data_IF_726971711244
#
_entry.id   IF_726971711244
#
_cell.length_a   1.000
_cell.length_b   1.000
_cell.length_c   1.000
_cell.angle_alpha   90.00
_cell.angle_beta   90.00
_cell.angle_gamma   90.00
#
_symmetry.space_group_name_H-M   'P 1'
#
loop_
_entity.id
_entity.type
_entity.pdbx_description
1 polymer ?
#
# COMPACT_ATOMS: atom_id res chain seq x y z
N UNK A 1 -11.12 -10.01 -12.91
CA UNK A 1 -10.80 -9.43 -11.24
C UNK A 1 -9.39 -9.51 -11.02
N UNK A 2 -8.46 -10.66 -11.18
CA UNK A 2 -7.12 -10.31 -10.92
C UNK A 2 -6.27 -8.98 -11.60
N UNK A 3 -6.80 -8.76 -12.88
CA UNK A 3 -6.51 -7.38 -13.47
C UNK A 3 -7.10 -6.36 -12.64
N UNK A 4 -7.93 -6.09 -12.78
CA UNK A 4 -8.70 -5.39 -11.13
C UNK A 4 -8.04 -4.90 -10.00
N UNK A 5 -7.66 -5.92 -9.48
CA UNK A 5 -6.71 -6.34 -8.10
C UNK A 5 -5.35 -5.46 -8.51
N UNK A 6 -4.85 -5.91 -9.55
CA UNK A 6 -3.65 -5.42 -9.95
C UNK A 6 -3.60 -3.85 -9.70
N UNK A 7 -4.58 -3.40 -10.81
CA UNK A 7 -5.08 -2.01 -10.98
C UNK A 7 -5.02 -1.27 -9.27
N UNK A 8 -5.76 -1.51 -8.92
CA UNK A 8 -6.10 -0.96 -7.40
C UNK A 8 -4.81 -1.41 -6.34
N UNK A 9 -4.22 -2.19 -6.43
CA UNK A 9 -2.40 -2.27 -5.34
C UNK A 9 -2.11 -1.39 -6.63
N UNK A 10 -1.91 -1.00 -7.66
CA UNK A 10 -1.19 -0.24 -8.13
C UNK A 10 -1.37 1.49 -7.58
N UNK A 11 -2.55 1.36 -7.49
CA UNK A 11 -3.32 2.94 -7.26
C UNK A 11 -2.96 2.89 -5.98
N UNK A 12 -3.11 2.42 -5.48
CA UNK A 12 -2.60 2.07 -3.31
C UNK A 12 -1.21 2.55 -3.30
N UNK A 13 -0.23 1.61 -4.18
CA UNK A 13 1.31 2.06 -4.60
C UNK A 13 1.67 3.91 -4.52
N UNK A 14 0.89 3.91 -5.44
CA UNK A 14 1.19 5.85 -6.45
C UNK A 14 0.40 6.51 -5.45
N UNK A 15 -0.73 5.76 -4.44
CA UNK A 15 -1.04 6.89 -3.22
C UNK A 15 -0.18 7.49 -2.14
N UNK A 16 0.87 6.22 -1.64
CA UNK A 16 1.66 6.22 -0.30
C UNK A 16 2.88 6.25 -1.08
N UNK A 17 3.06 6.67 -2.50
CA UNK A 17 4.29 7.69 -3.25
C UNK A 17 3.75 9.11 -3.23
N UNK A 18 2.53 9.34 -3.32
CA UNK A 18 2.32 11.11 -3.08
C UNK A 18 2.48 11.28 -1.80
N UNK A 19 2.07 10.32 -0.64
CA UNK A 19 1.56 10.54 1.07
C UNK A 19 3.39 10.87 1.29
N UNK A 20 4.15 9.61 0.54
CA UNK A 20 5.69 10.03 1.24
C UNK A 20 6.38 11.03 0.50
N UNK A 21 5.96 11.56 -0.37
CA UNK A 21 6.96 12.99 -1.24
C UNK A 21 6.52 14.48 -0.69
N UNK A 22 4.88 14.58 -0.14
CA UNK A 22 4.06 15.44 -0.20
C UNK A 22 4.58 16.46 1.33
N UNK A 23 4.75 17.46 1.19
CA UNK A 23 4.54 18.69 1.97
C UNK A 23 3.74 19.13 2.79
N UNK A 24 2.63 18.77 2.51
CA UNK A 24 1.38 19.51 2.81
C UNK A 24 0.77 18.29 3.60
N UNK A 25 0.50 18.42 5.21
CA UNK A 25 0.02 17.34 5.92
C UNK A 25 -1.74 17.06 5.61
N UNK A 26 -2.01 18.15 5.02
CA UNK A 26 -3.49 17.80 4.23
C UNK A 26 -3.39 16.72 2.98
N UNK A 27 -2.67 16.86 1.99
CA UNK A 27 -2.43 15.62 0.78
C UNK A 27 -1.42 14.40 1.39
N UNK A 28 -0.91 14.53 2.45
CA UNK A 28 -0.12 13.11 3.15
C UNK A 28 -1.60 12.42 3.32
N UNK A 29 -2.26 13.42 4.46
CA UNK A 29 -3.81 12.69 5.15
C UNK A 29 -4.69 11.98 4.25
N UNK A 30 -4.80 13.22 3.19
CA UNK A 30 -5.79 12.21 2.00
C UNK A 30 -5.17 11.19 1.21
N UNK A 31 -3.86 11.05 0.96
CA UNK A 31 -3.18 10.00 0.15
C UNK A 31 -3.20 9.08 1.44
N UNK A 32 -3.15 8.77 2.15
CA UNK A 32 -2.93 7.56 3.16
C UNK A 32 -4.47 6.96 3.32
N UNK A 33 -5.00 7.77 3.57
CA UNK A 33 -7.06 7.28 3.26
C UNK A 33 -7.04 6.93 2.08
N UNK A 34 -7.35 7.25 1.28
CA UNK A 34 -7.37 6.77 -0.11
C UNK A 34 -6.34 5.82 -0.29
N UNK A 35 -4.93 5.01 -0.09
CA UNK A 35 -4.33 4.29 -0.19
C UNK A 35 -4.73 2.94 0.42
N UNK A 36 -5.45 3.36 2.20
CA UNK A 36 -5.91 2.49 2.71
C UNK A 36 -7.54 1.96 2.21
N UNK A 37 -8.09 3.13 1.81
CA UNK A 37 -9.42 2.54 0.70
C UNK A 37 -8.88 1.64 -0.31
N UNK A 38 -8.08 2.03 -1.09
CA UNK A 38 -7.76 0.78 -2.27
C UNK A 38 -7.39 -0.21 -1.46
N UNK A 39 -6.63 -0.71 -0.62
CA UNK A 39 -5.79 -1.78 0.10
C UNK A 39 -7.31 -2.75 0.31
N UNK A 40 -8.27 -1.79 1.11
CA UNK A 40 -9.58 -2.78 1.45
C UNK A 40 -10.49 -3.10 0.16
N UNK A 41 -10.40 -2.17 -1.26
CA UNK A 41 -10.93 -2.46 -2.23
C UNK A 41 -10.30 -3.95 -2.90
N UNK A 42 -9.09 -3.67 -2.82
CA UNK A 42 -8.35 -4.94 -3.23
C UNK A 42 -8.25 -6.38 -2.63
N UNK A 43 -8.60 -6.26 -1.07
CA UNK A 43 -8.90 -7.24 -0.37
C UNK A 43 -10.31 -7.75 -0.69
N UNK A 44 -11.25 -6.77 -0.83
CA UNK A 44 -12.49 -7.54 -1.31
C UNK A 44 -12.93 -8.10 -2.79
N UNK A 45 -12.09 -7.58 -3.66
CA UNK A 45 -11.66 -8.06 -4.86
C UNK A 45 -11.31 -9.22 -5.11
N UNK A 46 -10.29 -9.41 -4.05
CA UNK A 46 -9.46 -10.83 -3.78
C UNK A 46 -10.29 -12.14 -3.13
N UNK A 47 -11.44 -11.50 -1.94
CA UNK A 47 -12.20 -12.18 -1.77
C UNK A 47 -12.97 -13.06 -2.67
N UNK A 48 -13.43 -11.69 -3.54
CA UNK A 48 -14.28 -12.36 -4.60
C UNK A 48 -14.04 -13.35 -5.96
N UNK A 49 -12.59 -14.07 -5.56
CA UNK A 49 -12.03 -14.71 -6.42
C UNK A 49 -12.52 -16.28 -6.11
N UNK A 50 -12.38 -16.76 -7.38
CA UNK A 50 -12.67 -18.51 -6.86
C UNK A 50 -11.48 -19.25 -5.93
N UNK A 51 -11.77 -20.18 -5.01
CA UNK A 51 -10.71 -20.66 -3.98
C UNK A 51 -9.73 -21.29 -5.08
N UNK A 52 -9.78 -21.59 -5.98
CA UNK A 52 -8.68 -21.83 -6.86
C UNK A 52 -7.77 -20.82 -7.34
N UNK A 53 -8.02 -19.77 -7.79
CA UNK A 53 -7.12 -18.59 -7.74
C UNK A 53 -6.73 -18.02 -6.41
N UNK A 54 -7.91 -17.58 -5.50
CA UNK A 54 -7.18 -17.43 -4.02
C UNK A 54 -6.05 -18.39 -3.26
N UNK A 55 -6.34 -19.54 -3.55
CA UNK A 55 -5.15 -20.84 -2.88
C UNK A 55 -3.89 -20.29 -3.68
N UNK A 56 -3.52 -20.35 -5.27
CA UNK A 56 -2.42 -19.89 -6.02
C UNK A 56 -2.02 -18.53 -5.69
N UNK A 57 -2.56 -17.48 -5.00
CA UNK A 57 -1.96 -15.99 -4.70
C UNK A 57 -1.78 -15.73 -3.29
N UNK A 58 -2.05 -16.91 -2.30
CA UNK A 58 -2.30 -16.55 -1.00
C UNK A 58 -1.63 -15.52 -0.43
N UNK A 59 -0.25 -16.34 -0.50
CA UNK A 59 0.69 -15.46 0.15
C UNK A 59 1.28 -14.41 -0.47
N UNK A 60 1.49 -14.59 -1.54
CA UNK A 60 1.77 -13.08 -2.13
C UNK A 60 0.72 -11.99 -1.69
N UNK A 61 -0.14 -12.39 -1.85
CA UNK A 61 -0.98 -11.52 -1.51
C UNK A 61 -1.44 -10.77 -0.06
N UNK A 62 -0.99 -12.01 0.86
CA UNK A 62 -0.93 -11.28 2.24
C UNK A 62 0.11 -10.71 2.40
N UNK A 63 1.66 -11.17 2.13
CA UNK A 63 2.71 -10.58 1.83
C UNK A 63 2.53 -8.95 1.90
N UNK A 64 1.67 -8.43 0.44
CA UNK A 64 1.27 -7.64 -0.04
C UNK A 64 0.39 -6.40 1.02
N UNK A 65 -0.69 -7.08 1.62
CA UNK A 65 -1.31 -6.83 2.88
C UNK A 65 -0.41 -6.26 3.48
N UNK A 66 0.70 -7.06 4.25
CA UNK A 66 0.98 -6.96 5.52
C UNK A 66 2.41 -6.18 5.57
N UNK A 67 2.79 -5.55 3.93
CA UNK A 67 3.58 -4.88 3.72
C UNK A 67 2.84 -3.65 3.60
N UNK A 68 1.83 -3.41 2.92
CA UNK A 68 0.91 -1.97 2.57
C UNK A 68 0.49 -1.33 4.32
N UNK A 69 0.19 -2.27 5.37
CA UNK A 69 -0.15 -1.97 6.31
C UNK A 69 1.40 -1.30 7.51
N UNK A 70 2.15 -2.01 7.23
CA UNK A 70 3.43 -1.59 7.41
C UNK A 70 4.08 -0.04 7.08
N UNK A 71 3.83 -0.36 5.31
CA UNK A 71 4.40 1.08 5.10
C UNK A 71 3.35 2.34 5.44
N UNK A 72 1.88 2.32 5.64
CA UNK A 72 1.62 3.09 6.36
C UNK A 72 1.51 3.79 7.35
N UNK A 73 2.18 2.58 8.36
CA UNK A 73 1.99 3.36 9.61
C UNK A 73 3.60 3.91 9.74
N UNK A 74 4.74 3.49 8.70
CA UNK A 74 5.61 4.37 9.09
C UNK A 74 5.81 5.53 8.35
N UNK A 75 5.06 5.84 7.62
CA UNK A 75 4.32 6.89 6.20
C UNK A 75 3.89 7.96 8.39
N UNK A 76 2.89 7.43 8.70
CA UNK A 76 2.54 7.82 10.11
C UNK A 76 3.56 8.81 10.74
N UNK A 77 4.03 7.79 11.55
CA UNK A 77 5.09 7.66 12.33
C UNK A 77 6.13 8.74 12.02
N UNK A 78 6.74 8.64 10.64
CA UNK A 78 7.54 9.73 10.21
C UNK A 78 7.17 11.17 10.23
N UNK A 79 6.01 11.49 10.32
CA UNK A 79 4.86 12.48 10.37
C UNK A 79 4.95 13.32 11.74
N UNK A 80 4.85 12.23 12.95
CA UNK A 80 5.01 12.42 14.56
C UNK A 80 6.44 13.27 14.58
N UNK A 81 7.33 12.77 14.02
CA UNK A 81 8.91 12.38 14.51
C UNK A 81 9.75 13.51 13.39
N UNK A 82 9.40 14.27 12.23
CA UNK A 82 9.58 14.80 11.36
C UNK A 82 11.37 14.45 11.11
N UNK A 83 11.67 12.90 10.77
CA UNK A 83 12.93 12.60 10.81
C UNK A 83 13.17 11.80 9.40
N UNK A 84 14.19 12.17 8.74
CA UNK A 84 15.24 11.61 7.52
C UNK A 84 15.52 10.54 7.67
N UNK A 85 15.38 9.99 8.89
CA UNK A 85 15.59 8.33 8.51
C UNK A 85 14.27 7.54 8.48
N UNK A 86 13.17 7.83 8.48
CA UNK A 86 12.30 7.41 7.84
C UNK A 86 12.01 7.82 6.74
N UNK A 87 12.51 8.45 5.66
CA UNK A 87 12.29 8.63 4.37
C UNK A 87 13.01 7.70 3.45
N UNK A 88 14.00 7.37 3.97
CA UNK A 88 15.27 6.21 3.37
C UNK A 88 14.60 5.23 3.72
N UNK A 89 13.94 4.77 4.62
CA UNK A 89 12.89 3.65 4.90
C UNK A 89 11.45 3.21 4.22
N UNK A 90 10.65 4.30 4.05
CA UNK A 90 10.07 5.07 3.50
C UNK A 90 9.82 4.44 1.71
N UNK A 91 11.03 4.94 1.07
CA UNK A 91 11.59 4.40 -0.12
C UNK A 91 12.14 3.42 -0.27
N UNK A 92 12.44 2.57 0.22
CA UNK A 92 13.05 0.94 0.44
C UNK A 92 11.46 -0.13 0.91
N UNK A 93 10.65 0.72 1.12
CA UNK A 93 9.01 -0.25 1.51
C UNK A 93 8.50 -0.12 0.80
N UNK A 94 8.22 1.15 -0.33
CA UNK A 94 7.91 1.81 -1.39
C UNK A 94 8.11 0.80 -2.48
N UNK A 95 9.74 0.39 -2.84
CA UNK A 95 10.13 -0.54 -3.46
C UNK A 95 9.76 -1.86 -3.76
N UNK A 96 10.21 -2.59 -2.42
CA UNK A 96 9.70 -3.85 -1.86
C UNK A 96 8.29 -4.34 -1.99
N UNK A 97 6.80 -3.26 -2.00
CA UNK A 97 5.64 -3.69 -2.18
C UNK A 97 5.37 -3.18 -3.23
N UNK A 98 5.99 -2.11 -4.17
CA UNK A 98 6.33 -2.37 -5.94
C UNK A 98 6.71 -3.87 -6.34
N UNK A 99 7.33 -4.40 -5.92
CA UNK A 99 7.80 -5.40 -6.16
C UNK A 99 6.91 -6.88 -6.30
N UNK A 100 5.79 -7.01 -5.21
CA UNK A 100 4.56 -7.53 -4.58
C UNK A 100 3.85 -8.27 -6.07
N UNK A 101 3.31 -6.87 -7.09
CA UNK A 101 2.44 -6.44 -7.75
C UNK A 101 2.96 -7.40 -9.18
#
# INVERSE_FOLDING_TARGET
MREQIKQTQNMMVDLFEVAAHASQPGTISTSLIEAQQALLTAEQLYGSLDDAQQTASQSTFKNFVDSAAHLNLMIVKSLDNNDLVYADRIQNELTALKQLI
#
